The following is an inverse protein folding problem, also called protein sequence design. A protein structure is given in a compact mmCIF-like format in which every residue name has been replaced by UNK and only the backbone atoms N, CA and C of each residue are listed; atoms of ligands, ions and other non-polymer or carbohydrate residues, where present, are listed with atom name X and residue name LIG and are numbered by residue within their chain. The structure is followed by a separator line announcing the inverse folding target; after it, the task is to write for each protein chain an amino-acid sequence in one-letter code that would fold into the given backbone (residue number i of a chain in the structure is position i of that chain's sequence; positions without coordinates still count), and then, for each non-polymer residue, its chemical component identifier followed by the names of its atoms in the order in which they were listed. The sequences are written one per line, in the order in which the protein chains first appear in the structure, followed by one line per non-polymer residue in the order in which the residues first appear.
data_IF_208214716100
#
_entry.id   IF_208214716100
#
_cell.length_a   1.000
_cell.length_b   1.000
_cell.length_c   1.000
_cell.angle_alpha   90.00
_cell.angle_beta   90.00
_cell.angle_gamma   90.00
#
_symmetry.space_group_name_H-M   'P 1'
#
loop_
_entity.id
_entity.type
_entity.pdbx_description
1 polymer ?
#
# COMPACT_ATOMS: atom_id res chain seq x y z
N UNK A 1 15.25 -32.70 35.43
CA UNK A 1 15.93 -33.76 34.52
C UNK A 1 15.58 -33.71 32.84
N UNK A 2 17.18 -33.45 32.49
CA UNK A 2 17.25 -33.13 30.74
C UNK A 2 17.49 -34.92 30.04
N UNK A 3 16.34 -35.11 29.37
CA UNK A 3 16.27 -35.72 28.74
C UNK A 3 17.12 -35.44 27.72
N UNK A 4 18.77 -36.11 27.80
CA UNK A 4 19.80 -36.55 26.71
C UNK A 4 18.98 -37.52 25.70
N UNK A 5 18.19 -36.95 24.49
CA UNK A 5 18.17 -37.83 23.28
C UNK A 5 18.91 -38.55 22.75
N UNK A 6 18.95 -39.97 22.79
CA UNK A 6 20.49 -40.51 22.42
C UNK A 6 20.25 -40.62 21.03
N UNK A 7 21.35 -39.91 20.29
CA UNK A 7 21.38 -39.57 18.63
C UNK A 7 20.98 -40.56 17.99
N UNK A 8 21.96 -41.71 18.45
CA UNK A 8 21.96 -43.37 17.93
C UNK A 8 21.08 -43.85 17.68
N UNK A 9 20.29 -44.23 18.99
CA UNK A 9 18.66 -44.28 18.81
C UNK A 9 17.62 -43.79 18.01
N UNK A 10 17.67 -42.04 17.82
CA UNK A 10 17.16 -41.58 16.75
C UNK A 10 17.48 -41.97 15.42
N UNK A 11 19.13 -41.96 14.95
CA UNK A 11 19.19 -42.68 13.93
C UNK A 11 18.45 -44.05 13.30
N UNK A 12 18.36 -44.87 14.22
CA UNK A 12 18.37 -46.68 14.25
C UNK A 12 16.84 -46.47 14.31
N UNK A 13 16.18 -45.61 14.74
CA UNK A 13 14.55 -45.24 14.72
C UNK A 13 14.36 -44.60 13.23
N UNK A 14 14.57 -43.73 12.58
CA UNK A 14 14.96 -43.11 11.58
C UNK A 14 15.24 -44.12 10.42
N UNK A 15 15.85 -44.78 10.66
CA UNK A 15 16.25 -45.85 9.73
C UNK A 15 15.32 -47.23 9.22
N UNK A 16 14.27 -46.98 10.25
CA UNK A 16 13.03 -47.67 10.13
C UNK A 16 12.16 -47.32 8.87
N UNK A 17 12.36 -47.90 7.72
CA UNK A 17 11.15 -47.16 6.57
C UNK A 17 9.94 -47.00 6.81
N UNK A 18 9.41 -47.48 7.61
CA UNK A 18 7.89 -47.33 8.09
C UNK A 18 8.02 -46.34 8.74
N UNK A 19 8.69 -46.15 9.75
CA UNK A 19 8.81 -44.59 10.68
C UNK A 19 9.45 -43.49 9.49
N UNK A 20 9.84 -43.31 8.73
CA UNK A 20 10.34 -42.39 7.78
C UNK A 20 9.15 -42.11 7.16
N UNK A 21 8.46 -43.05 6.79
CA UNK A 21 7.11 -42.39 5.87
C UNK A 21 5.69 -42.01 6.60
N UNK A 22 5.77 -41.99 7.92
CA UNK A 22 4.73 -41.84 8.89
C UNK A 22 5.30 -40.49 8.73
N UNK A 23 6.46 -39.85 9.39
CA UNK A 23 7.13 -38.98 9.77
C UNK A 23 6.56 -37.51 8.77
N UNK A 24 6.71 -38.48 7.04
CA UNK A 24 6.87 -37.58 6.18
C UNK A 24 5.84 -36.97 5.81
N UNK A 25 4.40 -37.89 5.77
CA UNK A 25 3.16 -37.74 6.06
C UNK A 25 2.38 -36.81 6.66
N UNK A 26 2.99 -37.51 7.86
CA UNK A 26 2.35 -35.97 8.82
C UNK A 26 2.69 -34.87 8.88
N UNK A 27 4.46 -35.16 8.82
CA UNK A 27 4.67 -33.42 7.97
C UNK A 27 4.00 -32.89 6.99
N UNK A 28 3.73 -33.58 6.03
CA UNK A 28 2.91 -32.42 4.64
C UNK A 28 1.52 -32.79 5.47
N UNK A 29 0.68 -33.25 5.92
CA UNK A 29 -0.60 -32.51 6.43
C UNK A 29 -0.32 -31.40 6.85
N UNK A 30 0.58 -31.58 8.45
CA UNK A 30 0.85 -30.63 9.25
C UNK A 30 1.18 -29.10 8.24
N UNK A 31 2.04 -29.35 7.31
CA UNK A 31 2.05 -28.48 6.34
C UNK A 31 0.98 -27.60 5.78
N UNK A 32 0.26 -28.57 5.23
CA UNK A 32 -0.84 -27.99 4.25
C UNK A 32 -1.78 -27.59 5.20
N UNK A 33 -2.19 -28.07 6.77
CA UNK A 33 -3.03 -27.46 7.68
C UNK A 33 -2.76 -26.09 7.83
N UNK A 34 -1.45 -25.95 7.93
CA UNK A 34 -0.82 -24.69 8.63
C UNK A 34 -0.61 -23.65 7.51
N UNK A 35 -0.61 -23.71 6.06
CA UNK A 35 -1.16 -23.08 5.07
C UNK A 35 -2.31 -23.01 4.53
N UNK A 36 -3.19 -23.39 4.83
CA UNK A 36 -5.00 -23.32 5.10
C UNK A 36 -5.20 -22.37 5.59
N UNK A 37 -4.25 -22.52 7.33
CA UNK A 37 -4.54 -21.57 8.31
C UNK A 37 -3.87 -20.13 7.64
N UNK A 38 -3.18 -20.02 7.32
CA UNK A 38 -2.68 -19.05 6.51
C UNK A 38 -3.78 -18.18 5.95
N UNK A 39 -3.96 -19.73 4.76
CA UNK A 39 -5.03 -18.70 3.51
C UNK A 39 -6.38 -18.35 4.24
N UNK A 40 -6.92 -19.46 5.16
CA UNK A 40 -8.24 -18.57 6.53
C UNK A 40 -8.02 -17.24 6.98
N UNK A 41 -7.19 -17.38 7.60
CA UNK A 41 -6.36 -15.95 8.11
C UNK A 41 -6.68 -14.70 7.06
N UNK A 42 -6.00 -14.60 5.94
CA UNK A 42 -6.13 -14.05 4.60
C UNK A 42 -7.44 -13.23 5.05
N UNK A 43 -8.19 -14.11 4.51
CA UNK A 43 -9.55 -13.97 3.93
C UNK A 43 -10.39 -13.57 5.06
N UNK A 44 -9.90 -13.89 5.78
CA UNK A 44 -10.87 -13.32 7.49
C UNK A 44 -10.46 -11.79 7.14
N UNK A 45 -9.36 -11.54 7.54
CA UNK A 45 -9.05 -10.24 7.69
C UNK A 45 -9.89 -9.29 6.65
N UNK A 46 -9.38 -9.78 5.30
CA UNK A 46 -10.37 -8.94 3.76
C UNK A 46 -12.04 -9.07 4.33
N UNK A 47 -12.29 -10.23 4.73
CA UNK A 47 -13.94 -10.09 5.49
C UNK A 47 -14.51 -9.40 6.20
N UNK A 48 -13.17 -8.84 7.64
CA UNK A 48 -13.67 -7.70 8.46
C UNK A 48 -12.97 -6.80 8.33
N UNK A 49 -12.39 -6.32 6.89
CA UNK A 49 -11.58 -4.68 6.46
C UNK A 49 -13.30 -4.67 5.99
N UNK A 50 -13.55 -5.43 4.88
CA UNK A 50 -14.84 -4.86 3.98
C UNK A 50 -16.42 -4.78 5.22
N UNK A 51 -16.19 -5.40 6.33
CA UNK A 51 -17.35 -5.62 7.16
C UNK A 51 -17.47 -3.70 7.45
N UNK A 52 -16.44 -3.37 8.39
CA UNK A 52 -15.69 -2.47 9.04
C UNK A 52 -15.95 -0.98 8.03
N UNK A 53 -15.02 -1.37 6.91
CA UNK A 53 -15.05 -0.16 6.40
C UNK A 53 -15.89 0.04 5.00
N UNK A 54 -16.66 -0.67 4.94
CA UNK A 54 -17.70 -0.98 4.02
C UNK A 54 -17.08 -1.28 2.36
N UNK A 55 -15.88 -1.86 2.28
CA UNK A 55 -15.27 -1.77 1.20
C UNK A 55 -15.40 -2.92 0.14
N UNK A 56 -16.34 -3.16 -0.58
CA UNK A 56 -16.68 -4.87 -1.17
C UNK A 56 -16.78 -4.51 -2.46
N UNK A 57 -15.45 -4.41 -2.89
CA UNK A 57 -15.48 -4.50 -4.19
C UNK A 57 -16.28 -3.04 -4.71
N UNK A 58 -15.85 -2.04 -4.93
CA UNK A 58 -15.67 -0.87 -5.86
C UNK A 58 -14.56 -0.88 -6.86
N UNK A 59 -15.03 -1.59 -7.94
CA UNK A 59 -13.82 -1.53 -9.24
C UNK A 59 -14.28 -0.01 -9.86
N UNK A 60 -13.15 1.05 -8.96
CA UNK A 60 -13.35 2.32 -9.87
C UNK A 60 -13.26 1.95 -11.05
N UNK A 61 -14.14 2.77 -12.26
CA UNK A 61 -14.03 2.81 -13.51
C UNK A 61 -12.81 2.96 -13.82
N UNK A 62 -12.40 2.08 -14.96
CA UNK A 62 -10.93 2.58 -15.93
C UNK A 62 -10.84 4.46 -15.88
N UNK A 63 -11.19 4.89 -16.16
CA UNK A 63 -11.36 6.42 -16.36
C UNK A 63 -11.23 6.93 -15.24
N UNK A 64 -11.86 6.58 -14.12
CA UNK A 64 -11.20 7.54 -12.63
C UNK A 64 -10.02 7.01 -12.11
N UNK A 65 -9.81 5.90 -12.23
CA UNK A 65 -9.01 5.29 -11.91
C UNK A 65 -7.10 6.06 -12.89
N UNK A 66 -7.58 5.95 -14.01
CA UNK A 66 -6.52 7.26 -14.92
C UNK A 66 -6.70 8.31 -14.14
N UNK A 67 -7.73 8.88 -14.29
CA UNK A 67 -7.80 10.49 -13.76
C UNK A 67 -7.18 10.53 -12.35
N UNK A 68 -7.12 9.71 -11.33
CA UNK A 68 -6.72 9.70 -9.91
C UNK A 68 -5.47 9.14 -9.95
N UNK A 69 -5.03 8.22 -10.60
CA UNK A 69 -3.90 7.20 -10.40
C UNK A 69 -3.93 6.35 -9.01
N UNK A 70 -5.33 5.86 -9.34
CA UNK A 70 -5.61 4.65 -8.52
C UNK A 70 -5.66 3.33 -8.89
N UNK A 71 -5.45 2.45 -8.02
CA UNK A 71 -4.97 0.70 -8.73
C UNK A 71 -6.49 0.50 -8.70
N UNK A 72 -6.58 -0.03 -10.07
CA UNK A 72 -8.03 -0.50 -10.43
C UNK A 72 -8.90 -1.30 -9.67
N UNK A 73 -8.05 -2.33 -8.68
CA UNK A 73 -8.16 -3.38 -7.99
C UNK A 73 -8.38 -2.93 -6.24
N UNK A 74 -9.36 -2.34 -5.84
CA UNK A 74 -9.32 -2.12 -4.17
C UNK A 74 -10.25 -3.24 -4.01
N UNK A 75 -9.94 -4.03 -3.16
CA UNK A 75 -10.43 -5.16 -2.25
C UNK A 75 -11.03 -6.35 -3.24
N UNK A 76 -12.04 -7.35 -2.57
CA UNK A 76 -12.24 -8.32 -3.35
C UNK A 76 -13.83 -8.32 -3.03
N UNK A 77 -14.68 -9.10 -4.15
CA UNK A 77 -16.09 -9.34 -4.36
C UNK A 77 -16.56 -9.97 -2.68
N UNK A 78 -17.59 -9.47 -2.06
CA UNK A 78 -18.07 -10.07 -0.70
C UNK A 78 -18.74 -11.88 -1.16
N UNK A 79 -18.96 -11.91 -2.40
CA UNK A 79 -19.55 -13.24 -2.66
C UNK A 79 -18.09 -13.96 -2.80
N UNK A 80 -16.68 -13.77 -3.44
CA UNK A 80 -15.47 -14.46 -3.82
C UNK A 80 -15.13 -14.49 -2.31
N UNK A 81 -14.74 -13.62 -1.31
CA UNK A 81 -14.60 -13.97 -0.49
C UNK A 81 -14.89 -14.58 0.87
N UNK A 82 -15.97 -14.71 0.75
CA UNK A 82 -16.98 -15.70 1.44
C UNK A 82 -17.00 -17.44 0.87
N UNK A 83 -16.35 -17.20 -0.59
CA UNK A 83 -16.52 -18.91 -1.06
C UNK A 83 -14.95 -19.09 -0.79
N UNK A 84 -13.81 -17.90 -0.58
CA UNK A 84 -12.56 -18.39 0.16
C UNK A 84 -12.93 -18.89 0.84
N UNK A 85 -13.06 -17.60 2.38
CA UNK A 85 -13.76 -18.30 3.71
C UNK A 85 -13.96 -19.83 4.00
N UNK A 86 -15.26 -20.02 3.54
CA UNK A 86 -15.78 -21.30 3.23
C UNK A 86 -15.30 -22.63 2.87
N UNK A 87 -14.27 -21.98 1.55
CA UNK A 87 -12.96 -23.21 0.83
C UNK A 87 -11.92 -23.64 1.90
N UNK A 88 -11.34 -22.43 2.72
CA UNK A 88 -10.09 -22.76 3.82
C UNK A 88 -10.90 -23.42 4.88
N UNK A 89 -11.71 -22.75 5.62
CA UNK A 89 -11.76 -23.63 6.61
C UNK A 89 -12.48 -25.05 6.20
N UNK A 90 -13.03 -25.34 5.50
CA UNK A 90 -13.39 -26.65 5.19
C UNK A 90 -11.78 -27.36 4.82
N UNK A 91 -11.25 -26.93 4.20
CA UNK A 91 -9.81 -27.30 4.25
C UNK A 91 -9.22 -27.95 5.46
N UNK A 92 -9.20 -26.56 6.28
CA UNK A 92 -8.65 -26.73 7.50
C UNK A 92 -9.27 -27.62 8.53
N UNK A 93 -10.47 -28.00 8.91
CA UNK A 93 -11.24 -28.66 8.82
C UNK A 93 -10.98 -30.45 8.48
N UNK A 94 -10.58 -30.63 7.15
CA UNK A 94 -10.26 -31.92 6.79
C UNK A 94 -8.71 -32.20 6.80
N UNK A 95 -7.67 -31.33 6.48
CA UNK A 95 -6.47 -31.36 7.52
C UNK A 95 -6.21 -31.83 8.59
N UNK A 96 -7.08 -30.80 9.78
CA UNK A 96 -7.32 -31.48 10.54
C UNK A 96 -7.50 -33.00 11.34
N UNK A 97 -9.16 -32.96 10.79
CA UNK A 97 -8.90 -34.71 10.68
C UNK A 97 -8.06 -35.65 10.01
N UNK A 98 -7.54 -35.21 8.90
CA UNK A 98 -6.39 -36.18 8.24
C UNK A 98 -4.93 -36.37 9.57
N UNK A 99 -5.02 -35.58 10.26
CA UNK A 99 -3.33 -35.42 11.40
C UNK A 99 -4.15 -36.17 11.89
N UNK A 100 -5.41 -36.17 12.62
CA UNK A 100 -5.69 -36.74 13.92
C UNK A 100 -5.74 -38.43 13.66
N UNK A 101 -6.26 -38.71 12.17
CA UNK A 101 -6.02 -40.23 11.71
C UNK A 101 -4.83 -40.68 11.42
N UNK A 102 -3.94 -39.75 11.16
CA UNK A 102 -2.65 -40.37 11.12
C UNK A 102 -1.75 -40.52 12.40
N UNK A 103 -2.02 -39.90 13.52
CA UNK A 103 -1.50 -39.81 14.97
C UNK A 103 -2.24 -41.13 15.51
N UNK A 104 -3.07 -41.56 15.24
CA UNK A 104 -4.12 -42.83 15.72
C UNK A 104 -3.02 -44.02 14.77
N UNK A 105 -2.57 -43.50 13.82
CA UNK A 105 -1.99 -44.97 13.28
C UNK A 105 -0.06 -44.73 13.98
N UNK A 106 -0.27 -43.66 14.50
CA UNK A 106 1.53 -43.52 14.67
C UNK A 106 1.76 -45.60 15.65
N UNK A 107 3.26 -45.35 15.07
CA UNK A 107 3.84 -46.58 16.32
C UNK A 107 3.86 -46.58 17.23
N UNK A 108 3.99 -47.80 18.62
CA UNK A 108 4.10 -47.07 19.83
C UNK A 108 5.25 -46.46 20.25
N UNK A 109 6.28 -46.59 19.49
CA UNK A 109 7.74 -46.68 20.02
C UNK A 109 8.04 -44.78 19.72
N UNK A 110 6.83 -44.16 18.92
CA UNK A 110 7.11 -43.02 19.11
C UNK A 110 6.62 -41.58 19.49
N UNK A 111 7.16 -41.33 20.62
CA UNK A 111 6.91 -40.09 21.15
C UNK A 111 6.08 -39.08 20.08
N UNK A 112 5.04 -39.08 20.43
CA UNK A 112 3.65 -38.12 19.42
C UNK A 112 3.82 -36.76 19.61
N UNK A 113 4.15 -35.97 20.99
CA UNK A 113 4.07 -34.94 21.19
C UNK A 113 5.20 -34.61 21.14
N UNK A 114 6.40 -35.11 21.27
CA UNK A 114 7.95 -34.53 20.73
C UNK A 114 7.64 -34.53 19.12
N UNK A 115 7.45 -35.07 18.50
CA UNK A 115 7.46 -35.66 16.85
C UNK A 115 6.76 -34.57 16.57
N UNK A 116 5.04 -34.32 16.73
CA UNK A 116 4.31 -33.14 16.67
C UNK A 116 4.98 -31.61 16.09
N UNK A 117 5.94 -31.64 17.88
CA UNK A 117 6.27 -30.06 17.97
C UNK A 117 7.42 -29.77 17.04
N UNK A 118 7.98 -30.55 16.89
CA UNK A 118 9.51 -30.58 16.19
C UNK A 118 9.25 -30.61 14.57
N UNK A 119 8.05 -30.97 14.27
CA UNK A 119 7.53 -31.26 12.76
C UNK A 119 7.11 -29.38 13.20
N UNK A 120 6.00 -28.89 13.82
CA UNK A 120 5.37 -27.68 13.79
C UNK A 120 6.68 -26.78 13.73
N UNK A 121 7.36 -26.81 14.46
CA UNK A 121 8.84 -26.13 14.52
C UNK A 121 9.03 -25.78 13.14
N UNK A 122 9.76 -26.86 12.47
CA UNK A 122 10.27 -26.93 11.62
C UNK A 122 9.48 -26.53 10.02
N UNK A 123 8.62 -26.32 10.18
CA UNK A 123 7.12 -25.89 9.42
C UNK A 123 7.09 -24.74 9.23
N UNK A 124 7.15 -23.92 10.65
CA UNK A 124 7.10 -22.67 11.28
C UNK A 124 8.43 -21.81 10.82
N UNK A 125 9.54 -22.15 10.65
CA UNK A 125 10.49 -21.67 10.26
C UNK A 125 10.18 -21.91 8.30
N UNK A 126 10.00 -23.03 8.23
CA UNK A 126 9.97 -23.13 6.34
C UNK A 126 8.97 -21.98 6.19
N UNK A 127 7.97 -21.68 6.45
CA UNK A 127 6.52 -20.79 6.15
C UNK A 127 6.79 -19.33 6.87
N UNK A 128 8.43 -19.42 7.28
CA UNK A 128 8.21 -17.97 8.03
C UNK A 128 7.90 -16.54 6.62
N UNK A 129 8.59 -16.89 5.82
CA UNK A 129 8.64 -15.84 4.27
C UNK A 129 6.74 -15.75 4.13
N UNK A 130 5.86 -16.83 3.79
CA UNK A 130 5.07 -16.63 4.21
C UNK A 130 4.21 -15.46 4.75
N UNK A 131 4.14 -15.98 6.07
CA UNK A 131 3.89 -15.41 6.97
C UNK A 131 4.21 -13.45 7.24
N UNK A 132 5.36 -13.18 6.90
CA UNK A 132 5.56 -11.83 6.55
C UNK A 132 5.06 -11.60 5.49
N UNK A 133 4.69 -12.05 3.88
CA UNK A 133 4.25 -11.63 3.14
C UNK A 133 2.37 -11.60 3.41
N UNK A 134 1.41 -12.50 4.44
CA UNK A 134 0.47 -12.25 4.83
C UNK A 134 0.46 -10.93 5.44
N UNK A 135 1.58 -10.82 6.12
CA UNK A 135 1.84 -9.17 7.25
C UNK A 135 1.62 -8.23 6.32
N UNK A 136 2.54 -8.25 5.01
CA UNK A 136 2.59 -7.63 4.09
C UNK A 136 1.28 -6.96 3.44
N UNK A 137 0.78 -8.09 2.83
CA UNK A 137 -0.98 -8.18 2.00
C UNK A 137 -1.37 -7.43 3.03
N UNK A 138 -1.63 -7.64 4.57
CA UNK A 138 -2.62 -7.20 5.20
C UNK A 138 -2.71 -5.68 5.22
N UNK A 139 -1.74 -5.18 5.50
CA UNK A 139 -0.88 -3.56 5.63
C UNK A 139 -1.29 -2.71 3.92
N UNK A 140 -1.01 -3.74 3.20
CA UNK A 140 -1.10 -3.04 1.30
C UNK A 140 -2.63 -2.94 1.37
N UNK A 141 -3.56 -3.66 1.84
CA UNK A 141 -5.13 -3.84 2.07
C UNK A 141 -6.16 -2.40 2.98
N UNK A 142 -5.13 -2.28 3.61
CA UNK A 142 -5.49 -1.44 4.85
C UNK A 142 -4.78 -0.06 4.27
N UNK A 143 -3.95 0.23 3.61
CA UNK A 143 -3.45 1.39 3.06
C UNK A 143 -4.65 1.52 1.48
N UNK A 144 -5.45 0.53 0.96
CA UNK A 144 -6.03 0.53 0.23
C UNK A 144 -7.30 0.88 0.69
N UNK A 145 -7.66 0.69 1.29
CA UNK A 145 -8.95 1.13 2.54
C UNK A 145 -8.81 1.94 2.41
N UNK A 146 -8.15 2.85 2.97
CA UNK A 146 -7.67 4.24 3.66
C UNK A 146 -7.74 5.38 2.66
N UNK A 147 -7.04 4.72 1.59
CA UNK A 147 -7.47 5.74 0.12
C UNK A 147 -8.27 5.98 -0.23
N UNK A 148 -9.58 4.86 -0.40
CA UNK A 148 -10.76 4.41 -1.09
C UNK A 148 -11.27 5.01 -0.31
N UNK A 149 -11.43 5.21 1.42
CA UNK A 149 -12.01 6.04 2.06
C UNK A 149 -12.18 7.74 1.61
N UNK A 150 -10.63 8.33 1.94
CA UNK A 150 -10.56 9.54 1.17
C UNK A 150 -10.57 10.20 -0.16
N UNK A 151 -11.10 9.38 -1.68
CA UNK A 151 -10.93 9.16 -2.66
C UNK A 151 -12.93 9.41 -2.31
N UNK A 152 -13.41 8.49 -1.22
CA UNK A 152 -14.98 8.46 -1.66
C UNK A 152 -15.57 9.58 -0.76
N UNK A 153 -14.83 10.28 -0.14
CA UNK A 153 -14.89 10.91 1.24
C UNK A 153 -15.00 12.56 0.09
N UNK A 154 -13.80 12.48 -0.47
CA UNK A 154 -13.85 13.61 -1.95
C UNK A 154 -14.54 13.80 -2.64
N UNK A 155 -15.06 12.57 -2.91
CA UNK A 155 -16.28 12.78 -3.88
C UNK A 155 -17.57 12.96 -3.57
N UNK A 156 -18.21 12.36 -2.22
CA UNK A 156 -19.28 13.20 -1.74
C UNK A 156 -19.23 14.51 -0.97
N UNK A 157 -17.80 14.89 -1.09
CA UNK A 157 -18.03 16.71 -1.33
C UNK A 157 -18.62 16.63 -2.70
N UNK A 158 -20.05 17.70 -2.81
CA UNK A 158 -20.69 17.95 -3.61
C UNK A 158 -19.98 19.56 -3.68
N UNK A 159 -19.01 19.50 -4.28
CA UNK A 159 -18.07 21.03 -4.18
C UNK A 159 -19.28 21.66 -5.46
N UNK A 160 -19.58 23.13 -4.74
CA UNK A 160 -20.06 23.99 -6.17
C UNK A 160 -19.14 23.97 -6.81
N UNK A 161 -19.68 24.35 -8.27
CA UNK A 161 -19.24 24.81 -9.50
C UNK A 161 -18.05 25.85 -9.30
N UNK A 162 -18.72 26.45 -8.63
CA UNK A 162 -17.10 27.81 -8.45
C UNK A 162 -15.92 27.48 -7.46
N UNK A 163 -16.33 26.07 -6.14
CA UNK A 163 -15.12 26.19 -5.64
C UNK A 163 -14.22 24.80 -6.35
N UNK A 164 -14.80 24.22 -7.37
CA UNK A 164 -14.33 23.53 -8.60
C UNK A 164 -13.29 24.09 -9.25
N UNK A 165 -14.35 25.19 -9.96
CA UNK A 165 -13.57 26.63 -10.33
C UNK A 165 -12.12 26.86 -9.92
N UNK A 166 -12.38 27.77 -8.56
CA UNK A 166 -11.55 28.14 -7.19
C UNK A 166 -10.26 27.14 -7.46
N UNK A 167 -10.38 25.92 -7.41
CA UNK A 167 -9.19 24.91 -6.77
C UNK A 167 -8.47 24.73 -8.27
N UNK A 168 -9.08 24.53 -9.51
CA UNK A 168 -8.24 24.63 -10.88
C UNK A 168 -7.42 25.59 -11.25
N UNK A 169 -7.84 27.42 -10.41
CA UNK A 169 -7.20 28.37 -10.54
C UNK A 169 -5.95 28.39 -9.72
N UNK A 170 -6.21 28.19 -8.37
CA UNK A 170 -5.32 27.93 -7.98
C UNK A 170 -4.04 26.97 -8.05
N UNK A 171 -4.66 25.84 -8.57
CA UNK A 171 -3.70 24.63 -9.07
C UNK A 171 -3.03 24.98 -10.59
N UNK A 172 -3.58 25.50 -10.93
CA UNK A 172 -3.12 26.67 -12.56
C UNK A 172 -1.68 27.07 -12.23
N UNK A 173 -2.46 28.11 -10.94
CA UNK A 173 -1.42 29.44 -10.93
C UNK A 173 -0.54 28.63 -9.91
N UNK A 174 -0.34 27.54 -9.17
CA UNK A 174 0.91 26.65 -8.13
C UNK A 174 1.74 26.33 -9.61
N UNK A 175 0.75 25.49 -10.35
CA UNK A 175 1.75 24.59 -11.81
C UNK A 175 2.60 25.70 -12.48
N UNK A 176 1.91 26.92 -12.48
CA UNK A 176 2.45 28.16 -13.63
C UNK A 176 3.86 28.39 -12.55
N UNK A 177 3.39 29.18 -11.32
CA UNK A 177 4.25 29.22 -10.54
C UNK A 177 5.70 28.14 -10.27
N UNK A 178 5.48 27.03 -10.20
CA UNK A 178 6.74 25.60 -10.17
C UNK A 178 7.25 25.92 -11.28
N UNK A 179 6.69 25.79 -13.13
CA UNK A 179 7.01 25.64 -14.10
C UNK A 179 8.11 27.59 -14.11
N UNK A 180 7.46 28.59 -13.59
CA UNK A 180 8.17 29.76 -13.75
C UNK A 180 9.79 29.29 -12.92
N UNK A 181 9.50 28.85 -11.83
CA UNK A 181 10.70 28.28 -10.75
C UNK A 181 11.94 27.71 -11.64
N UNK A 182 11.04 26.29 -12.33
CA UNK A 182 12.62 25.41 -13.07
C UNK A 182 12.69 26.31 -14.38
N UNK A 183 12.12 27.01 -15.12
CA UNK A 183 12.91 27.79 -16.34
C UNK A 183 13.91 28.94 -15.62
N UNK A 184 13.37 29.39 -14.37
CA UNK A 184 14.71 30.40 -13.41
C UNK A 184 15.67 29.30 -13.51
N UNK A 185 15.87 28.31 -12.84
CA UNK A 185 17.02 27.66 -12.48
C UNK A 185 17.71 27.03 -13.50
N UNK A 186 16.85 26.87 -14.95
CA UNK A 186 17.03 26.16 -16.23
C UNK A 186 18.13 27.66 -16.50
N UNK A 187 17.56 28.92 -16.37
CA UNK A 187 18.43 30.15 -17.02
C UNK A 187 19.37 30.29 -15.90
N UNK A 188 19.69 30.20 -14.74
CA UNK A 188 20.28 30.29 -13.91
C UNK A 188 21.50 29.15 -14.55
N UNK A 189 21.30 28.48 -14.71
CA UNK A 189 22.47 27.15 -14.98
C UNK A 189 22.84 27.62 -16.03
N UNK A 190 22.51 28.28 -17.49
CA UNK A 190 22.38 28.51 -18.58
C UNK A 190 23.79 29.50 -18.45
N UNK A 191 23.30 30.59 -17.38
CA UNK A 191 23.77 31.92 -17.52
C UNK A 191 25.54 31.63 -16.25
N UNK A 192 25.53 30.71 -15.61
CA UNK A 192 27.07 29.66 -15.04
C UNK A 192 27.32 29.09 -15.58
N UNK A 193 26.84 28.22 -16.95
CA UNK A 193 27.81 27.91 -17.63
C UNK A 193 28.26 28.65 -18.95
N UNK A 194 27.59 29.51 -19.17
CA UNK A 194 27.89 30.52 -20.41
C UNK A 194 28.80 31.75 -19.85
N UNK A 195 28.85 32.33 -18.27
CA UNK A 195 29.28 33.03 -18.00
C UNK A 195 30.86 32.63 -17.59
N UNK A 196 30.95 31.70 -17.37
CA UNK A 196 32.49 30.90 -17.72
C UNK A 196 33.34 30.54 -19.37
N UNK A 197 32.18 31.11 -20.23
CA UNK A 197 32.78 31.27 -21.56
C UNK A 197 33.03 32.37 -21.99
N UNK A 198 34.13 33.19 -21.80
CA UNK A 198 34.93 34.46 -21.35
C UNK A 198 35.05 34.90 -22.66
N UNK A 199 34.14 35.00 -23.53
CA UNK A 199 33.72 35.80 -25.43
C UNK A 199 32.43 35.54 -25.83
N UNK A 200 31.76 36.61 -24.96
CA UNK A 200 30.70 36.50 -26.06
C UNK A 200 30.03 38.04 -25.89
N UNK A 201 29.43 38.43 -26.61
CA UNK A 201 28.97 39.80 -26.77
C UNK A 201 27.37 40.06 -26.37
N UNK A 202 27.12 40.95 -26.38
CA UNK A 202 25.67 41.12 -25.66
C UNK A 202 24.74 40.65 -26.40
N UNK A 203 25.15 40.51 -27.93
CA UNK A 203 24.22 40.22 -29.47
C UNK A 203 24.00 38.74 -29.24
N UNK A 204 24.84 37.63 -28.84
CA UNK A 204 24.95 36.46 -28.86
C UNK A 204 23.87 35.79 -27.95
N UNK A 205 23.39 36.44 -26.77
CA UNK A 205 22.74 36.17 -26.17
C UNK A 205 21.60 36.59 -26.72
N UNK A 206 20.48 35.08 -26.37
CA UNK A 206 18.66 35.34 -26.91
C UNK A 206 18.42 36.25 -26.60
N UNK A 207 18.48 37.34 -26.54
CA UNK A 207 17.57 38.62 -26.55
C UNK A 207 16.32 38.40 -26.30
N UNK A 208 15.39 38.00 -27.52
CA UNK A 208 14.48 37.61 -27.65
C UNK A 208 13.55 36.86 -26.73
N UNK A 209 14.74 35.75 -25.99
CA UNK A 209 13.94 34.65 -24.74
C UNK A 209 14.38 35.44 -23.49
N UNK A 210 15.13 36.31 -23.40
CA UNK A 210 15.13 36.86 -22.04
C UNK A 210 14.07 38.16 -22.31
N UNK A 211 13.71 38.73 -23.34
CA UNK A 211 12.97 39.54 -23.46
C UNK A 211 11.33 39.41 -23.02
N UNK A 212 11.35 37.49 -24.18
CA UNK A 212 10.38 36.85 -23.69
C UNK A 212 9.95 36.53 -22.07
N UNK A 213 10.34 35.72 -21.39
CA UNK A 213 10.60 35.73 -19.80
C UNK A 213 10.38 36.72 -19.20
N UNK A 214 11.47 37.79 -19.69
CA UNK A 214 10.93 39.45 -18.54
C UNK A 214 9.37 39.61 -18.78
N UNK A 215 8.93 39.99 -20.15
CA UNK A 215 8.07 40.09 -20.57
C UNK A 215 6.82 39.35 -19.76
N UNK A 216 6.86 38.40 -19.89
CA UNK A 216 6.05 37.13 -19.09
C UNK A 216 5.98 37.62 -17.79
N UNK A 217 7.18 38.06 -16.85
CA UNK A 217 7.21 38.27 -15.34
C UNK A 217 6.51 39.69 -15.13
N UNK A 218 7.14 40.40 -16.49
CA UNK A 218 6.46 41.68 -15.70
C UNK A 218 5.17 42.34 -16.65
N UNK A 219 5.03 42.03 -17.93
CA UNK A 219 3.76 42.62 -18.68
C UNK A 219 2.73 41.60 -19.05
N UNK A 220 2.89 40.26 -17.98
CA UNK A 220 1.67 39.45 -17.63
C UNK A 220 1.24 40.22 -16.46
N UNK A 221 1.95 41.03 -15.99
CA UNK A 221 1.53 41.73 -14.73
C UNK A 221 1.67 43.68 -15.01
N UNK A 222 0.98 43.87 -15.66
CA UNK A 222 0.58 45.18 -15.38
C UNK A 222 -1.12 45.67 -15.93
N UNK A 223 -1.64 46.05 -14.82
CA UNK A 223 -1.26 47.16 -14.07
C UNK A 223 -3.27 47.60 -13.62
N UNK A 224 -3.49 47.08 -12.02
CA UNK A 224 -3.47 47.72 -11.42
C UNK A 224 -4.34 47.24 -10.05
N UNK A 225 -4.37 45.75 -10.37
CA UNK A 225 -4.57 44.81 -9.00
C UNK A 225 -4.59 44.09 -8.80
N UNK A 226 -2.79 43.49 -8.83
CA UNK A 226 -1.74 42.35 -8.39
C UNK A 226 -1.15 42.94 -6.72
N UNK A 227 -1.01 44.17 -6.51
CA UNK A 227 -1.13 44.09 -4.84
C UNK A 227 -2.21 43.88 -4.09
N UNK A 228 -3.72 44.62 -4.41
CA UNK A 228 -5.05 44.65 -4.15
C UNK A 228 -5.25 43.40 -4.76
N UNK A 229 -5.17 42.16 -5.25
CA UNK A 229 -5.47 41.28 -5.72
C UNK A 229 -4.54 40.02 -4.68
N UNK A 230 -3.37 39.97 -4.72
CA UNK A 230 -2.38 39.52 -3.85
C UNK A 230 -2.78 39.53 -2.55
N UNK A 231 -2.89 40.83 -2.07
CA UNK A 231 -3.20 41.19 -0.88
C UNK A 231 -4.93 41.04 -0.60
N UNK A 232 -5.74 40.90 -1.26
CA UNK A 232 -7.04 40.51 -1.20
C UNK A 232 -6.97 38.78 -1.50
N UNK A 233 -5.82 38.34 -2.37
CA UNK A 233 -5.90 36.75 -2.40
C UNK A 233 -5.18 35.80 -0.56
N UNK A 234 -4.11 36.55 -0.40
CA UNK A 234 -3.45 36.33 0.60
C UNK A 234 -4.59 36.36 1.96
N UNK A 235 -5.74 37.52 2.17
CA UNK A 235 -6.30 37.97 3.30
C UNK A 235 -7.65 37.26 3.01
N UNK A 236 -8.07 36.77 1.95
CA UNK A 236 -9.26 35.66 1.82
C UNK A 236 -8.72 34.12 2.17
N UNK A 237 -7.02 33.59 1.97
CA UNK A 237 -6.68 32.60 1.98
C UNK A 237 -6.15 32.45 3.37
N UNK A 238 -6.09 33.67 4.41
CA UNK A 238 -5.67 33.78 5.34
C UNK A 238 -7.29 33.10 6.56
N UNK A 239 -8.36 34.24 5.45
CA UNK A 239 -9.33 33.92 6.49
C UNK A 239 -10.35 32.71 6.14
N UNK A 240 -9.67 31.70 4.80
CA UNK A 240 -10.50 30.24 4.76
C UNK A 240 -9.59 29.45 5.46
N UNK A 241 -8.19 29.92 6.19
CA UNK A 241 -7.08 29.26 7.16
C UNK A 241 -8.10 29.39 8.20
N UNK A 242 -8.20 30.41 8.43
CA UNK A 242 -8.68 30.57 9.90
C UNK A 242 -10.22 29.83 10.25
N UNK A 243 -11.31 30.24 9.33
CA UNK A 243 -12.07 29.57 9.29
C UNK A 243 -12.10 28.04 9.50
N UNK A 244 -11.31 27.46 8.02
CA UNK A 244 -11.13 25.79 8.70
C UNK A 244 -10.32 25.56 10.23
N UNK A 245 -9.46 26.21 10.29
CA UNK A 245 -8.88 25.97 11.97
C UNK A 245 -10.04 26.17 12.83
N UNK A 246 -10.87 27.03 12.96
CA UNK A 246 -12.07 27.08 13.47
C UNK A 246 -13.14 25.56 13.70
N UNK A 247 -13.58 25.36 12.39
CA UNK A 247 -14.02 24.31 12.18
C UNK A 247 -13.69 23.00 12.08
N UNK A 248 -12.47 22.69 12.81
CA UNK A 248 -11.40 21.54 13.17
C UNK A 248 -11.02 21.78 14.27
N UNK A 249 -11.12 22.53 14.95
CA UNK A 249 -10.98 23.09 16.97
C UNK A 249 -11.97 22.80 17.11
N UNK A 250 -13.45 22.40 17.13
CA UNK A 250 -14.67 22.30 17.51
C UNK A 250 -14.98 24.03 18.60
N UNK A 251 -14.49 25.13 17.75
CA UNK A 251 -15.15 26.43 18.37
C UNK A 251 -16.17 26.85 17.33
#
# INVERSE_FOLDING_TARGET
MSNTINQDAIIELLNQREILLFIRDLTQLVNKFNYSKLQHEQWSYYNNLGMTEGIWTGRVSKKMTKANSMCYTYGRSKNLIKQRLAKYKLQCDKNQEAINQCMKQAPLIIDMQTITTMINDLINKDQYELRLELERRKTMLRLDAEEHKIVEEFCKFKRRQTEINSAKIIWKAINEQYNIIDEIVIFKKWLEVHAQASSYTLEDVQLPKINHIFISLFFQGQTSSAEHITEQTIAKSEQMVQYYSKIINNE
#
